data_IF_574306894076
#
_entry.id   IF_574306894076
#
_cell.length_a   1.000
_cell.length_b   1.000
_cell.length_c   1.000
_cell.angle_alpha   90.00
_cell.angle_beta   90.00
_cell.angle_gamma   90.00
#
_symmetry.space_group_name_H-M   'P 1'
#
loop_
_entity.id
_entity.type
_entity.pdbx_description
1 polymer ?
#
# COMPACT_ATOMS: atom_id res chain seq x y z
N UNK A 1 -8.63 22.68 -7.82
CA UNK A 1 -6.96 22.69 -9.14
C UNK A 1 -6.47 21.91 -8.42
N UNK A 2 -6.11 20.72 -9.19
CA UNK A 2 -5.52 19.59 -8.89
C UNK A 2 -3.65 20.11 -9.53
N UNK A 3 -3.30 19.64 -8.17
CA UNK A 3 -1.80 20.45 -8.57
C UNK A 3 -0.98 19.18 -9.89
N UNK A 4 -0.43 19.83 -10.26
CA UNK A 4 0.36 18.74 -11.72
C UNK A 4 1.49 17.49 -10.87
N UNK A 5 1.31 16.28 -11.30
CA UNK A 5 1.84 15.50 -10.79
C UNK A 5 1.27 14.76 -8.90
N UNK A 6 0.09 14.94 -9.00
CA UNK A 6 -0.96 14.40 -8.79
C UNK A 6 -0.96 12.35 -9.07
N UNK A 7 -0.90 11.85 -8.49
CA UNK A 7 -0.88 9.93 -8.72
C UNK A 7 -2.36 9.52 -7.97
N UNK A 8 -3.14 8.92 -9.03
CA UNK A 8 -4.41 8.07 -8.57
C UNK A 8 -3.92 6.86 -8.26
N UNK A 9 -3.98 5.99 -7.75
CA UNK A 9 -3.64 4.77 -7.04
C UNK A 9 -4.49 3.64 -7.28
N UNK A 10 -4.74 2.87 -8.37
CA UNK A 10 -5.45 1.58 -8.48
C UNK A 10 -5.45 0.71 -7.51
N UNK A 11 -5.90 1.19 -6.00
CA UNK A 11 -5.89 0.24 -5.15
C UNK A 11 -6.78 -1.37 -4.94
N UNK A 12 -6.23 -2.26 -4.59
CA UNK A 12 -6.98 -3.42 -4.76
C UNK A 12 -7.61 -4.05 -2.99
N UNK A 13 -8.47 -3.96 -2.34
CA UNK A 13 -9.01 -4.28 -1.42
C UNK A 13 -8.41 -5.88 -1.28
N UNK A 14 -8.07 -6.12 -0.04
CA UNK A 14 -7.75 -7.53 0.10
C UNK A 14 -8.66 -7.79 1.85
N UNK A 15 -8.63 -9.37 1.99
CA UNK A 15 -9.91 -9.47 2.91
C UNK A 15 -10.90 -10.00 2.03
N UNK A 16 -11.23 -9.53 0.53
CA UNK A 16 -12.43 -10.21 -0.38
C UNK A 16 -12.17 -11.69 -0.21
N UNK A 17 -13.25 -12.66 0.03
CA UNK A 17 -13.32 -13.94 0.14
C UNK A 17 -12.56 -14.40 -1.39
N UNK A 18 -12.40 -13.92 -2.37
CA UNK A 18 -11.35 -13.98 -3.75
C UNK A 18 -10.05 -13.61 -3.79
N UNK A 19 -9.55 -13.13 -3.01
CA UNK A 19 -8.08 -12.26 -2.39
C UNK A 19 -7.42 -13.28 -2.05
N UNK A 20 -6.02 -13.59 -3.12
CA UNK A 20 -5.41 -14.46 -3.03
C UNK A 20 -4.35 -14.38 -1.43
N UNK A 21 -4.41 -15.64 -0.99
CA UNK A 21 -3.77 -15.91 0.22
C UNK A 21 -2.51 -16.30 -0.10
N UNK A 22 -1.76 -15.51 0.69
CA UNK A 22 -0.12 -15.78 0.01
C UNK A 22 0.28 -17.01 0.34
N UNK A 23 0.77 -17.98 -0.34
CA UNK A 23 1.10 -18.99 -0.10
C UNK A 23 1.96 -19.18 0.75
N UNK A 24 2.52 -20.65 1.45
CA UNK A 24 3.37 -20.94 2.35
C UNK A 24 4.79 -20.22 2.05
N UNK A 25 4.89 -20.52 0.95
CA UNK A 25 6.36 -20.01 0.18
C UNK A 25 6.57 -18.28 0.16
N UNK A 26 5.61 -17.76 -0.09
CA UNK A 26 5.56 -16.02 -0.05
C UNK A 26 5.75 -15.17 1.11
N UNK A 27 6.87 -15.17 1.41
CA UNK A 27 6.85 -14.43 2.39
C UNK A 27 6.83 -12.98 2.03
N UNK A 28 5.80 -12.36 2.75
CA UNK A 28 5.72 -10.87 2.78
C UNK A 28 6.84 -10.27 3.99
N UNK A 29 7.34 -9.20 3.48
CA UNK A 29 8.41 -8.43 4.63
C UNK A 29 7.72 -7.03 4.49
N UNK A 30 7.54 -6.39 6.14
CA UNK A 30 7.97 -4.70 5.96
C UNK A 30 9.01 -4.10 5.64
N UNK A 31 8.94 -2.81 5.02
CA UNK A 31 10.50 -2.52 4.14
C UNK A 31 10.09 -1.12 4.93
N UNK A 32 9.57 -0.40 5.35
CA UNK A 32 8.78 0.69 6.16
C UNK A 32 7.73 0.72 6.26
N UNK A 33 7.37 2.06 7.79
CA UNK A 33 5.93 2.28 7.37
C UNK A 33 5.57 3.29 8.13
N UNK A 34 4.44 4.18 8.16
CA UNK A 34 4.10 5.27 8.92
C UNK A 34 3.86 4.93 10.23
N UNK A 35 4.09 5.85 11.38
CA UNK A 35 3.45 5.87 12.74
C UNK A 35 1.70 5.49 12.69
N UNK A 36 1.50 4.56 14.00
CA UNK A 36 0.27 4.28 14.08
C UNK A 36 -0.86 5.70 14.42
N UNK A 37 -0.13 6.81 13.95
CA UNK A 37 -0.38 8.29 14.93
C UNK A 37 -1.74 8.58 14.04
N UNK A 38 -2.07 7.85 12.86
CA UNK A 38 -2.76 8.79 11.61
C UNK A 38 -4.32 7.40 11.57
N UNK A 39 -5.36 8.09 11.07
CA UNK A 39 -6.37 7.24 10.79
C UNK A 39 -5.77 6.12 9.43
N UNK A 40 -4.99 6.81 9.18
CA UNK A 40 -4.25 6.19 7.42
C UNK A 40 -2.93 5.50 7.30
N UNK A 41 -2.86 4.00 7.48
CA UNK A 41 -1.93 3.75 7.33
C UNK A 41 -1.13 3.76 6.27
N UNK A 42 0.51 3.86 6.01
CA UNK A 42 1.08 2.63 5.04
C UNK A 42 2.35 1.76 5.52
N UNK A 43 2.29 0.68 4.53
CA UNK A 43 3.53 -0.07 4.57
C UNK A 43 4.04 0.01 3.17
N UNK A 44 5.50 -0.31 2.93
CA UNK A 44 6.17 -0.54 1.62
C UNK A 44 6.64 -2.23 1.92
N UNK A 45 6.12 -2.81 1.21
CA UNK A 45 6.20 -4.15 1.65
C UNK A 45 6.94 -4.79 0.04
N UNK A 46 7.36 -5.81 0.31
CA UNK A 46 7.93 -6.72 -0.73
C UNK A 46 7.67 -8.05 -0.64
N UNK A 47 7.75 -8.86 -1.32
CA UNK A 47 6.84 -10.45 -1.56
C UNK A 47 7.16 -10.68 -2.98
N UNK A 48 8.25 -11.89 -3.27
CA UNK A 48 8.38 -12.54 -4.43
C UNK A 48 9.20 -11.98 -5.09
N UNK A 49 9.82 -10.97 -4.77
CA UNK A 49 10.40 -10.01 -5.58
C UNK A 49 9.88 -8.73 -5.93
N UNK A 50 8.45 -8.77 -5.88
CA UNK A 50 7.87 -7.80 -6.35
C UNK A 50 7.10 -6.53 -4.92
N UNK A 51 7.54 -5.65 -5.28
CA UNK A 51 7.29 -4.53 -4.27
C UNK A 51 5.64 -3.66 -4.05
N UNK A 52 4.98 -3.29 -3.18
CA UNK A 52 4.04 -2.44 -3.63
C UNK A 52 3.60 -1.79 -1.96
N UNK A 53 2.56 -0.73 -2.05
CA UNK A 53 2.25 -0.25 -0.82
C UNK A 53 1.02 -0.96 -0.35
N UNK A 54 0.67 -1.04 1.10
CA UNK A 54 -0.55 -1.55 1.82
C UNK A 54 -1.09 -0.23 2.69
N UNK A 55 -1.91 -0.12 2.44
CA UNK A 55 -2.97 1.14 3.02
C UNK A 55 -3.94 0.07 3.86
N UNK A 56 -3.53 0.58 5.07
CA UNK A 56 -4.66 0.11 6.08
C UNK A 56 -5.63 1.42 6.57
N UNK A 57 -6.65 1.77 6.76
CA UNK A 57 -7.75 2.67 6.43
C UNK A 57 -8.31 2.19 7.83
N UNK A 58 -8.28 2.88 9.17
CA UNK A 58 -9.18 2.29 10.17
C UNK A 58 -10.32 2.61 10.14
N UNK A 59 -11.62 2.28 10.35
CA UNK A 59 -13.08 2.80 10.06
C UNK A 59 -13.36 1.92 11.55
N UNK A 60 -15.20 2.47 11.83
CA UNK A 60 -15.77 1.75 12.99
C UNK A 60 -16.04 0.54 12.79
N UNK A 61 -16.17 0.72 11.63
CA UNK A 61 -16.98 -1.00 11.33
C UNK A 61 -15.29 -2.25 11.19
N UNK A 62 -14.13 -1.55 11.22
CA UNK A 62 -12.92 -2.34 11.09
C UNK A 62 -11.70 -1.89 10.06
N UNK A 63 -11.04 -2.09 9.80
CA UNK A 63 -10.08 -1.72 9.10
C UNK A 63 -10.28 -2.29 7.61
N UNK A 64 -10.17 -1.09 6.59
CA UNK A 64 -9.71 -1.33 5.69
C UNK A 64 -9.09 -1.82 4.97
N UNK A 65 -8.39 -2.74 4.43
CA UNK A 65 -7.10 -3.45 3.57
C UNK A 65 -7.04 -2.74 2.11
N UNK A 66 -6.15 -2.36 1.75
CA UNK A 66 -5.75 -2.51 0.48
C UNK A 66 -4.32 -2.44 -0.17
N UNK A 67 -4.13 -3.08 -1.28
CA UNK A 67 -2.65 -3.03 -1.70
C UNK A 67 -2.37 -2.20 -3.48
N UNK A 68 -1.33 -1.85 -3.57
CA UNK A 68 -1.20 -0.83 -4.69
C UNK A 68 -0.89 -2.34 -5.50
N UNK A 69 -0.85 -1.71 -7.26
CA UNK A 69 0.05 -2.80 -8.10
C UNK A 69 1.23 -3.25 -7.43
N UNK A 70 1.33 -4.14 -7.91
CA UNK A 70 2.73 -5.19 -7.20
C UNK A 70 3.71 -4.53 -8.64
N UNK A 71 4.84 -3.96 -8.70
CA UNK A 71 5.73 -2.83 -8.82
C UNK A 71 7.47 -3.43 -8.70
N UNK A 72 8.24 -2.76 -9.85
CA UNK A 72 9.58 -2.68 -9.53
C UNK A 72 10.17 -1.93 -8.31
N UNK A 73 10.74 -2.24 -7.68
CA UNK A 73 11.38 -1.32 -6.14
C UNK A 73 11.62 0.34 -6.38
N UNK A 74 12.77 0.42 -7.26
CA UNK A 74 12.18 2.26 -7.22
C UNK A 74 11.22 2.15 -7.83
N UNK A 75 10.31 1.90 -8.41
CA UNK A 75 8.93 2.58 -8.27
C UNK A 75 7.72 2.64 -7.45
N UNK A 76 7.93 1.88 -6.70
CA UNK A 76 7.25 1.22 -5.26
C UNK A 76 8.09 2.46 -3.84
N UNK A 77 9.40 2.72 -4.34
CA UNK A 77 9.66 3.89 -3.65
C UNK A 77 9.34 5.15 -3.74
N UNK A 78 9.00 5.35 -4.98
CA UNK A 78 8.94 7.05 -5.18
C UNK A 78 7.29 6.83 -5.18
N UNK A 79 6.49 5.94 -5.19
CA UNK A 79 5.32 5.88 -5.02
C UNK A 79 5.03 5.95 -3.22
N UNK A 80 6.03 5.39 -2.37
CA UNK A 80 5.95 5.85 -1.03
C UNK A 80 5.96 7.44 -0.52
N UNK A 81 6.86 7.77 -1.22
CA UNK A 81 7.56 9.04 -1.27
C UNK A 81 6.10 10.02 -1.65
N UNK A 82 5.72 9.81 -2.71
CA UNK A 82 4.13 10.51 -2.49
C UNK A 82 3.27 10.81 -2.40
N UNK A 83 2.85 9.19 -1.50
CA UNK A 83 1.75 9.06 -0.81
C UNK A 83 2.16 9.99 0.72
N UNK A 84 3.74 9.93 0.85
CA UNK A 84 3.47 10.65 2.62
C UNK A 84 3.98 12.38 2.38
N UNK A 85 4.40 12.89 0.86
CA UNK A 85 3.67 14.38 0.58
C UNK A 85 2.50 14.58 0.14
N UNK A 86 1.70 13.20 0.40
CA UNK A 86 0.40 13.69 -0.08
C UNK A 86 0.25 14.15 -2.14
N UNK A 87 1.35 13.74 -2.30
CA UNK A 87 0.74 13.68 -4.37
C UNK A 87 0.02 12.07 -4.80
N UNK A 88 0.04 11.51 -4.03
CA UNK A 88 -0.91 10.48 -4.66
C UNK A 88 -1.95 10.12 -3.49
N UNK A 89 -3.26 8.83 -3.73
CA UNK A 89 -4.03 8.97 -3.44
C UNK A 89 -4.17 7.81 -3.71
#
# INVERSE_FOLDING_TARGET
MRRGGFEVVEWRKIGEPDAPVLGPAERLRVLAHTCECRATLYELCSLGGHYFIRRTVRGPSGDEIAESPRIRHSKAVDLWFRLLRGNAR
#
